data_IF_427740413394
#
_entry.id   IF_427740413394
#
_cell.length_a   1.000
_cell.length_b   1.000
_cell.length_c   1.000
_cell.angle_alpha   90.00
_cell.angle_beta   90.00
_cell.angle_gamma   90.00
#
_symmetry.space_group_name_H-M   'P 1'
#
loop_
_entity.id
_entity.type
_entity.pdbx_description
1 polymer ?
#
# COMPACT_ATOMS: atom_id res chain seq x y z
N UNK A 1 60.69 -9.07 2.26
CA UNK A 1 61.14 -11.03 2.62
C UNK A 1 60.29 -11.25 3.95
N UNK A 2 59.21 -11.82 3.91
CA UNK A 2 59.46 -13.32 3.67
C UNK A 2 57.63 -13.69 3.26
N UNK A 3 57.69 -14.01 1.70
CA UNK A 3 56.54 -14.75 1.27
C UNK A 3 55.89 -16.22 2.12
N UNK A 4 54.98 -16.72 2.27
CA UNK A 4 54.27 -17.65 2.45
C UNK A 4 53.14 -17.84 1.21
N UNK A 5 53.33 -18.55 0.80
CA UNK A 5 52.16 -19.06 -0.43
C UNK A 5 51.85 -20.14 -0.03
N UNK A 6 50.83 -20.49 -0.96
CA UNK A 6 50.28 -22.39 -0.59
C UNK A 6 48.88 -22.58 -0.12
N UNK A 7 47.74 -22.77 -0.93
CA UNK A 7 47.30 -23.71 -1.58
C UNK A 7 46.65 -24.62 -0.80
N UNK A 8 45.09 -24.92 -1.42
CA UNK A 8 44.90 -26.29 -1.26
C UNK A 8 43.27 -26.01 -1.05
N UNK A 9 42.45 -25.99 -2.15
CA UNK A 9 40.71 -26.21 -2.27
C UNK A 9 39.79 -25.56 -3.70
N UNK A 10 40.48 -26.82 -4.78
CA UNK A 10 39.62 -26.88 -5.75
C UNK A 10 38.70 -28.18 -5.31
N UNK A 11 37.65 -28.11 -6.00
CA UNK A 11 36.67 -28.97 -6.06
C UNK A 11 35.11 -28.68 -5.07
N UNK A 12 33.97 -28.17 -4.86
CA UNK A 12 33.31 -29.43 -6.51
C UNK A 12 32.04 -28.28 -7.23
N UNK A 13 31.66 -28.60 -8.02
CA UNK A 13 30.80 -27.80 -9.22
C UNK A 13 29.36 -28.48 -8.26
N UNK A 14 28.50 -28.28 -8.50
CA UNK A 14 27.12 -28.65 -8.87
C UNK A 14 25.60 -29.39 -7.43
N UNK A 15 25.14 -28.35 -7.16
CA UNK A 15 23.76 -28.72 -6.69
C UNK A 15 22.85 -27.32 -7.17
N UNK A 16 22.52 -26.80 -7.97
CA UNK A 16 21.21 -27.26 -8.86
C UNK A 16 20.04 -27.43 -7.73
N UNK A 17 19.16 -25.88 -7.96
CA UNK A 17 17.62 -26.10 -7.64
C UNK A 17 17.30 -25.98 -6.26
N UNK A 18 16.66 -24.83 -6.32
CA UNK A 18 15.27 -25.27 -5.36
C UNK A 18 15.25 -24.45 -4.25
N UNK A 19 15.30 -23.32 -3.81
CA UNK A 19 14.88 -21.94 -3.29
C UNK A 19 13.64 -20.82 -3.81
N UNK A 20 13.39 -21.34 -4.81
CA UNK A 20 12.01 -20.87 -5.47
C UNK A 20 11.26 -21.58 -5.12
N UNK A 21 11.00 -21.66 -3.98
CA UNK A 21 9.37 -22.14 -3.51
C UNK A 21 8.52 -21.48 -2.25
N UNK A 22 8.76 -20.32 -2.09
CA UNK A 22 8.07 -19.58 -1.21
C UNK A 22 6.78 -18.71 -2.49
N UNK A 23 6.40 -19.08 -3.44
CA UNK A 23 5.34 -18.66 -4.08
C UNK A 23 4.26 -19.76 -4.01
N UNK A 24 4.04 -20.32 -3.02
CA UNK A 24 2.95 -20.94 -3.32
C UNK A 24 1.55 -19.97 -2.76
N UNK A 25 0.79 -20.47 -3.77
CA UNK A 25 -0.52 -20.02 -4.12
C UNK A 25 -0.95 -18.46 -3.57
N UNK A 26 -0.45 -17.65 -4.38
CA UNK A 26 -1.37 -16.45 -4.05
C UNK A 26 -1.97 -16.55 -5.70
N UNK A 27 -3.05 -17.08 -6.08
CA UNK A 27 -4.57 -17.24 -6.53
C UNK A 27 -4.90 -15.67 -6.49
N UNK A 28 -4.49 -14.66 -7.30
CA UNK A 28 -4.17 -13.84 -7.54
C UNK A 28 -5.69 -12.94 -7.41
N UNK A 29 -6.09 -12.67 -5.64
CA UNK A 29 -7.14 -12.17 -5.58
C UNK A 29 -7.57 -11.11 -6.60
N UNK A 30 -8.77 -11.29 -7.60
CA UNK A 30 -9.38 -10.52 -7.95
C UNK A 30 -9.78 -9.30 -7.35
N UNK A 31 -8.88 -7.99 -6.84
CA UNK A 31 -9.49 -7.02 -6.20
C UNK A 31 -10.35 -6.44 -6.33
N UNK A 32 -11.28 -6.68 -7.98
CA UNK A 32 -12.80 -5.97 -7.72
C UNK A 32 -13.89 -6.90 -7.63
N UNK A 33 -13.21 -8.26 -7.27
CA UNK A 33 -14.45 -9.29 -6.74
C UNK A 33 -15.59 -8.51 -6.04
N UNK A 34 -15.10 -8.23 -5.10
CA UNK A 34 -16.43 -7.52 -4.28
C UNK A 34 -17.05 -6.46 -4.29
N UNK A 35 -16.27 -5.64 -5.27
CA UNK A 35 -17.34 -4.31 -6.35
C UNK A 35 -18.15 -5.02 -7.34
N UNK A 36 -17.61 -6.40 -8.41
CA UNK A 36 -18.53 -6.88 -8.82
C UNK A 36 -20.30 -8.01 -7.88
N UNK A 37 -19.09 -8.26 -6.93
CA UNK A 37 -20.57 -8.45 -6.40
C UNK A 37 -21.19 -7.71 -5.94
N UNK A 38 -21.55 -6.51 -5.44
CA UNK A 38 -22.23 -5.38 -5.10
C UNK A 38 -22.92 -4.73 -5.99
N UNK A 39 -22.50 -4.64 -7.33
CA UNK A 39 -22.62 -4.43 -8.86
C UNK A 39 -23.68 -5.10 -9.07
N UNK A 40 -23.75 -6.42 -9.19
CA UNK A 40 -24.84 -6.98 -9.27
C UNK A 40 -26.04 -7.21 -8.06
N UNK A 41 -25.55 -7.15 -7.12
CA UNK A 41 -26.74 -6.93 -6.05
C UNK A 41 -28.02 -5.52 -5.92
N UNK A 42 -27.14 -4.89 -6.91
CA UNK A 42 -27.47 -3.44 -6.79
C UNK A 42 -28.53 -3.61 -8.06
N UNK A 43 -28.42 -4.77 -9.13
CA UNK A 43 -28.94 -4.92 -10.32
C UNK A 43 -28.70 -3.95 -11.20
N UNK A 44 -26.77 -3.18 -11.13
CA UNK A 44 -26.35 -2.36 -11.94
C UNK A 44 -25.89 -2.88 -12.83
N UNK A 45 -25.90 -1.97 -14.26
CA UNK A 45 -25.04 -2.55 -15.22
C UNK A 45 -23.31 -3.44 -15.11
N UNK A 46 -23.53 -4.55 -15.53
CA UNK A 46 -21.73 -5.40 -15.40
C UNK A 46 -20.75 -4.38 -15.14
N UNK A 47 -19.39 -4.41 -14.90
CA UNK A 47 -18.52 -3.89 -15.55
C UNK A 47 -17.68 -4.19 -16.70
N UNK A 48 -17.71 -3.13 -18.01
CA UNK A 48 -17.05 -3.72 -19.15
C UNK A 48 -15.48 -4.22 -18.86
N UNK A 49 -14.78 -4.77 -19.74
CA UNK A 49 -13.47 -4.89 -19.60
C UNK A 49 -12.56 -4.25 -19.83
N UNK A 50 -12.88 -3.10 -20.64
CA UNK A 50 -12.06 -1.49 -20.25
C UNK A 50 -12.62 -0.74 -19.01
N UNK A 51 -13.73 -0.75 -18.19
CA UNK A 51 -13.48 -0.28 -17.12
C UNK A 51 -13.20 -1.33 -15.94
N UNK A 52 -12.82 -2.45 -16.17
CA UNK A 52 -12.39 -3.44 -15.39
C UNK A 52 -10.53 -3.48 -15.11
N UNK A 53 -9.63 -3.00 -16.29
CA UNK A 53 -8.57 -2.67 -16.60
C UNK A 53 -8.23 -1.35 -16.32
N UNK A 54 -9.28 -0.42 -16.39
CA UNK A 54 -9.41 1.12 -16.04
C UNK A 54 -8.77 0.87 -14.39
N UNK A 55 -10.02 0.47 -13.63
CA UNK A 55 -9.79 0.50 -12.22
C UNK A 55 -8.54 -0.50 -11.66
N UNK A 56 -8.44 -1.54 -12.38
CA UNK A 56 -6.92 -1.82 -12.07
C UNK A 56 -5.88 -1.36 -12.32
N UNK A 57 -5.89 -0.83 -12.99
CA UNK A 57 -4.51 0.00 -13.50
C UNK A 57 -4.36 1.69 -12.57
N UNK A 58 -5.72 2.10 -12.07
CA UNK A 58 -5.90 2.94 -10.64
C UNK A 58 -5.50 2.35 -9.66
N UNK A 59 -5.52 1.09 -8.86
CA UNK A 59 -5.18 -0.09 -7.94
C UNK A 59 -3.88 0.36 -8.13
N UNK A 60 -3.10 0.20 -8.91
CA UNK A 60 -1.56 -0.25 -8.92
C UNK A 60 -0.78 0.85 -8.99
N UNK A 61 -1.54 1.99 -10.02
CA UNK A 61 -0.89 3.57 -9.91
C UNK A 61 -1.18 4.13 -8.48
N UNK A 62 -2.21 3.87 -7.60
CA UNK A 62 -2.40 3.97 -5.99
C UNK A 62 -1.16 3.49 -5.18
N UNK A 63 -1.34 2.43 -5.42
CA UNK A 63 0.01 1.25 -4.23
C UNK A 63 1.35 1.99 -4.78
N UNK A 64 1.67 1.88 -6.13
CA UNK A 64 3.11 3.02 -6.62
C UNK A 64 3.40 3.88 -6.03
N UNK A 65 2.01 4.39 -5.65
CA UNK A 65 2.17 6.14 -5.39
C UNK A 65 2.20 6.27 -3.77
N UNK A 66 2.05 4.99 -3.19
CA UNK A 66 2.81 4.97 -1.94
C UNK A 66 4.17 4.68 -1.55
N UNK A 67 4.73 5.46 -0.46
CA UNK A 67 5.79 4.95 -0.07
C UNK A 67 6.06 3.89 0.86
N UNK A 68 6.40 2.78 -0.48
CA UNK A 68 7.15 1.13 -0.25
C UNK A 68 8.50 1.14 1.14
N UNK A 69 9.34 2.50 0.87
CA UNK A 69 10.30 2.19 1.57
C UNK A 69 10.61 2.83 3.02
N UNK A 70 11.30 2.12 4.02
CA UNK A 70 11.71 3.24 5.49
C UNK A 70 12.10 4.52 4.70
N UNK A 71 11.08 5.37 5.71
CA UNK A 71 11.46 6.71 5.27
C UNK A 71 12.66 7.54 6.21
N UNK A 72 13.86 7.30 5.20
CA UNK A 72 15.31 7.55 5.79
C UNK A 72 14.94 8.87 6.65
N UNK A 73 14.45 9.79 6.37
CA UNK A 73 14.23 11.11 7.09
C UNK A 73 13.14 11.37 8.15
N UNK A 74 12.41 10.18 7.95
CA UNK A 74 11.54 9.91 9.75
C UNK A 74 12.99 8.61 10.73
N UNK A 75 13.17 8.23 10.09
CA UNK A 75 14.61 6.91 10.81
C UNK A 75 15.81 8.00 11.32
N UNK A 76 16.28 8.87 10.84
CA UNK A 76 17.10 10.03 11.23
C UNK A 76 16.46 10.87 12.23
N UNK A 77 15.25 11.32 11.67
CA UNK A 77 15.04 12.22 13.34
C UNK A 77 14.51 11.16 14.29
N UNK A 78 14.25 9.98 14.03
CA UNK A 78 13.85 9.23 15.39
C UNK A 78 15.58 8.52 16.58
N UNK A 79 16.63 8.59 15.07
CA UNK A 79 17.96 8.18 16.27
C UNK A 79 18.29 9.46 16.54
N UNK A 80 18.01 10.78 16.04
CA UNK A 80 18.60 11.60 16.70
C UNK A 80 17.95 12.23 17.86
N UNK A 81 16.23 11.83 18.13
CA UNK A 81 15.62 11.64 19.34
C UNK A 81 16.26 10.33 20.28
N UNK A 82 16.52 9.70 20.01
CA UNK A 82 16.89 8.96 21.20
C UNK A 82 18.28 8.65 21.34
N UNK A 83 19.38 9.48 20.65
CA UNK A 83 20.34 10.33 20.96
C UNK A 83 20.28 11.28 21.78
N UNK A 84 19.22 12.11 21.42
CA UNK A 84 18.84 13.16 23.16
C UNK A 84 18.68 13.23 23.75
N UNK A 85 18.10 11.45 23.88
CA UNK A 85 17.36 11.23 25.06
C UNK A 85 18.55 10.83 26.41
N UNK A 86 19.13 9.47 25.30
CA UNK A 86 20.40 9.21 26.38
C UNK A 86 21.70 10.62 26.89
N UNK A 87 21.72 11.14 26.21
CA UNK A 87 22.40 12.57 25.96
C UNK A 87 21.80 13.42 27.24
N UNK A 88 20.51 13.27 27.53
CA UNK A 88 19.71 14.00 28.82
C UNK A 88 19.12 15.16 28.05
N UNK A 89 19.67 15.75 26.81
CA UNK A 89 19.31 16.88 26.50
C UNK A 89 17.82 16.93 25.69
N UNK A 90 17.39 17.89 26.79
CA UNK A 90 15.69 17.83 25.97
C UNK A 90 15.71 18.79 25.07
N UNK A 91 16.31 19.73 24.94
CA UNK A 91 16.15 20.92 23.98
C UNK A 91 16.14 19.88 22.63
N UNK A 92 17.30 19.38 22.19
CA UNK A 92 17.64 17.94 21.29
C UNK A 92 16.49 17.64 20.97
N UNK A 93 16.27 16.87 21.52
CA UNK A 93 15.13 15.90 21.65
C UNK A 93 13.73 16.50 21.54
N UNK A 94 13.04 17.44 21.58
CA UNK A 94 12.10 18.38 21.60
C UNK A 94 12.20 18.69 19.83
N UNK A 95 13.60 19.34 19.42
CA UNK A 95 13.59 19.37 17.77
C UNK A 95 13.51 18.24 17.08
N UNK A 96 13.63 17.33 17.53
CA UNK A 96 14.08 15.67 16.91
C UNK A 96 12.35 15.21 16.78
N UNK A 97 11.60 15.53 17.98
CA UNK A 97 10.28 14.80 17.92
C UNK A 97 9.49 15.60 16.91
N UNK A 98 9.83 17.16 17.11
CA UNK A 98 9.27 17.92 15.76
C UNK A 98 9.20 17.38 14.42
N UNK A 99 10.66 17.19 14.34
CA UNK A 99 10.85 16.75 12.95
C UNK A 99 9.99 15.38 11.98
N UNK A 100 9.78 14.78 13.59
CA UNK A 100 9.15 13.53 13.69
C UNK A 100 7.84 13.47 13.14
N UNK A 101 6.84 14.45 14.04
CA UNK A 101 5.82 14.99 13.50
C UNK A 101 5.55 15.67 12.52
N UNK A 102 6.41 16.70 11.94
CA UNK A 102 5.88 17.22 10.64
C UNK A 102 6.47 16.15 9.82
N UNK A 103 7.34 15.09 9.59
CA UNK A 103 7.27 13.79 8.77
C UNK A 103 6.12 13.12 8.56
N UNK A 104 5.94 12.71 9.56
CA UNK A 104 4.68 11.84 9.78
C UNK A 104 3.23 12.78 9.19
N UNK A 105 3.08 14.09 9.29
CA UNK A 105 2.41 14.66 8.77
C UNK A 105 1.90 14.90 7.09
N UNK A 106 3.73 14.96 6.49
CA UNK A 106 3.75 14.63 5.12
C UNK A 106 3.02 14.09 4.87
N UNK A 107 3.77 12.46 5.07
CA UNK A 107 3.54 11.30 4.80
C UNK A 107 1.96 10.90 4.71
N UNK A 108 0.78 11.27 5.74
CA UNK A 108 -0.41 11.28 5.90
C UNK A 108 -1.21 12.25 5.17
N UNK A 109 -0.51 13.45 4.87
CA UNK A 109 -0.90 14.10 3.79
C UNK A 109 -1.21 13.39 2.38
N UNK A 110 -0.05 12.84 2.04
CA UNK A 110 0.53 12.13 0.77
C UNK A 110 -0.84 11.01 0.73
N UNK A 111 -0.69 9.89 1.45
CA UNK A 111 -1.73 8.78 1.38
C UNK A 111 -3.27 9.14 1.79
N UNK A 112 -3.28 10.31 2.16
CA UNK A 112 -4.95 10.94 2.26
C UNK A 112 -5.21 11.38 0.82
N UNK A 113 -4.30 12.28 0.18
CA UNK A 113 -4.34 12.69 -1.04
C UNK A 113 -4.30 11.69 -2.49
N UNK A 114 -3.85 10.86 -2.26
CA UNK A 114 -3.42 9.36 -3.28
C UNK A 114 -4.87 8.74 -2.86
N UNK A 115 -5.06 8.55 -1.63
CA UNK A 115 -6.78 7.80 -1.42
C UNK A 115 -8.04 8.49 -1.80
N UNK A 116 -7.75 9.47 -1.48
CA UNK A 116 -9.22 10.56 -2.52
C UNK A 116 -9.22 10.50 -3.81
N UNK A 117 -7.67 10.42 -4.40
CA UNK A 117 -7.41 10.45 -5.76
C UNK A 117 -8.10 9.42 -6.51
N UNK A 118 -7.80 8.27 -5.51
CA UNK A 118 -7.99 6.85 -6.25
C UNK A 118 -10.03 7.33 -6.24
N UNK A 119 -10.19 7.08 -4.96
CA UNK A 119 -11.57 7.08 -4.98
C UNK A 119 -12.42 7.72 -5.97
N UNK A 120 -11.93 9.34 -6.29
CA UNK A 120 -12.90 9.87 -7.61
C UNK A 120 -12.71 9.02 -8.78
N UNK A 121 -11.54 9.06 -8.77
CA UNK A 121 -11.29 8.21 -10.12
C UNK A 121 -12.28 7.04 -10.52
N UNK A 122 -12.33 5.63 -9.57
CA UNK A 122 -13.06 4.74 -9.50
C UNK A 122 -14.99 5.19 -9.87
N UNK A 123 -15.12 6.24 -9.03
CA UNK A 123 -16.52 6.88 -9.17
C UNK A 123 -16.40 7.40 -10.01
N UNK A 124 -15.67 8.13 -10.84
CA UNK A 124 -15.89 8.32 -11.81
C UNK A 124 -16.22 7.79 -13.22
N UNK A 125 -15.46 6.23 -12.92
CA UNK A 125 -15.88 5.11 -13.97
C UNK A 125 -16.84 4.48 -13.99
N UNK A 126 -17.51 4.42 -12.48
CA UNK A 126 -18.59 4.02 -12.46
C UNK A 126 -20.01 4.90 -12.45
N UNK A 127 -19.58 6.10 -12.76
CA UNK A 127 -20.53 7.14 -13.11
C UNK A 127 -20.47 6.95 -14.44
N UNK A 128 -19.37 6.93 -15.19
CA UNK A 128 -19.47 6.71 -16.95
C UNK A 128 -20.29 5.65 -17.25
N UNK A 129 -19.94 4.43 -16.48
CA UNK A 129 -20.84 3.22 -16.99
C UNK A 129 -22.36 2.72 -15.96
N UNK A 130 -22.84 3.68 -15.55
CA UNK A 130 -24.32 3.94 -15.04
C UNK A 130 -24.46 3.03 -13.35
N UNK A 131 -23.17 2.49 -13.11
CA UNK A 131 -23.38 1.90 -12.41
C UNK A 131 -23.32 2.39 -10.45
N UNK A 132 -22.97 3.88 -10.31
CA UNK A 132 -22.92 4.66 -9.27
C UNK A 132 -24.09 4.87 -9.17
N UNK A 133 -25.17 5.27 -9.75
CA UNK A 133 -26.57 5.60 -9.31
C UNK A 133 -26.94 4.48 -8.72
N UNK A 134 -26.77 3.41 -9.37
CA UNK A 134 -27.79 2.07 -8.89
C UNK A 134 -27.16 1.39 -7.42
N UNK A 135 -25.53 1.68 -7.64
CA UNK A 135 -24.95 1.61 -6.39
C UNK A 135 -25.80 2.39 -5.11
N UNK A 136 -25.78 3.83 -5.44
CA UNK A 136 -26.15 4.67 -4.69
C UNK A 136 -27.58 4.08 -3.72
N UNK A 137 -28.56 3.92 -4.94
CA UNK A 137 -29.92 3.48 -4.67
C UNK A 137 -29.89 2.21 -3.84
N UNK A 138 -28.78 1.15 -3.72
CA UNK A 138 -29.14 -0.36 -2.75
C UNK A 138 -28.42 0.23 -1.78
N UNK A 139 -27.52 1.20 -1.58
CA UNK A 139 -26.50 0.77 -0.73
C UNK A 139 -26.15 2.37 -0.09
N UNK A 140 -25.79 2.81 1.31
CA UNK A 140 -26.00 4.22 1.51
C UNK A 140 -24.49 4.60 1.12
N UNK A 141 -24.70 5.81 0.44
CA UNK A 141 -23.25 6.50 0.13
C UNK A 141 -21.92 6.02 0.87
N UNK A 142 -22.07 5.97 2.20
CA UNK A 142 -21.08 5.71 3.06
C UNK A 142 -20.47 4.16 2.54
N UNK A 143 -21.50 3.77 2.42
CA UNK A 143 -21.08 2.44 2.18
C UNK A 143 -20.73 1.76 0.96
N UNK A 144 -20.83 3.05 -0.13
CA UNK A 144 -20.14 3.11 -1.65
C UNK A 144 -19.07 3.16 -0.93
N UNK A 145 -18.30 4.52 -0.78
CA UNK A 145 -16.74 4.96 -0.34
C UNK A 145 -16.34 3.62 0.73
N UNK A 146 -16.65 3.34 1.68
CA UNK A 146 -16.45 2.33 2.34
C UNK A 146 -15.66 0.67 1.14
N UNK A 147 -16.83 0.47 0.36
CA UNK A 147 -16.42 -0.43 -0.49
C UNK A 147 -14.67 -0.13 -1.54
N UNK A 148 -15.60 1.23 -2.23
CA UNK A 148 -14.53 1.60 -3.31
C UNK A 148 -13.08 1.56 -2.55
N UNK A 149 -12.67 2.33 -1.59
CA UNK A 149 -11.35 2.58 -0.73
C UNK A 149 -11.04 0.95 0.01
N UNK A 150 -11.89 0.22 0.20
CA UNK A 150 -11.47 -1.44 0.40
C UNK A 150 -10.62 -2.05 -0.71
N UNK A 151 -10.70 -1.32 -2.15
CA UNK A 151 -10.26 -2.49 -2.85
C UNK A 151 -8.85 -1.99 -3.21
N UNK A 152 -8.46 -1.07 -2.73
CA UNK A 152 -6.84 -0.58 -2.58
C UNK A 152 -6.07 -1.62 -1.59
N UNK A 153 -6.85 -2.22 -0.22
CA UNK A 153 -6.19 -3.11 0.71
C UNK A 153 -6.46 -2.20 2.11
N UNK A 154 -7.33 -1.56 2.11
CA UNK A 154 -8.25 -0.83 3.29
C UNK A 154 -9.01 -1.67 3.58
N UNK A 155 -8.50 -2.40 4.77
CA UNK A 155 -9.64 -3.49 5.47
C UNK A 155 -10.33 -1.85 6.34
N UNK A 156 -11.74 -2.43 6.20
CA UNK A 156 -12.47 -1.21 7.14
C UNK A 156 -12.07 -0.95 8.37
N UNK A 157 -12.42 0.25 8.73
CA UNK A 157 -12.50 0.88 10.10
C UNK A 157 -13.59 0.31 10.99
N UNK A 158 -13.03 -1.05 11.61
CA UNK A 158 -14.00 -1.96 12.55
C UNK A 158 -12.80 -2.86 12.74
N UNK A 159 -11.74 -2.36 13.27
CA UNK A 159 -10.86 -2.82 14.89
C UNK A 159 -12.10 -2.98 16.06
N UNK A 160 -12.19 -3.97 17.00
CA UNK A 160 -13.08 -3.76 17.97
C UNK A 160 -12.42 -2.68 18.77
N UNK A 161 -13.08 -2.45 19.74
CA UNK A 161 -12.98 -1.84 21.16
C UNK A 161 -14.66 -1.51 21.18
#
# INVERSE_FOLDING_TARGET
>A
MKTFAMMVGLLAMSAVMGLAQGQGNNATRDPLAGLKRAITQASAPVLTATQETAITALITAYRDALPDEADTALETARDAYEAALLAGNQTAANTAADAIAARQAVLSAMRLKASAKLTLDILANLQTGGQLTALNTKFTAERVLQMVRSLAGGGGFGGRD
#
